data_IF_693150254916
#
_entry.id   IF_693150254916
#
_cell.length_a   1.000
_cell.length_b   1.000
_cell.length_c   1.000
_cell.angle_alpha   90.00
_cell.angle_beta   90.00
_cell.angle_gamma   90.00
#
_symmetry.space_group_name_H-M   'P 1'
#
loop_
_entity.id
_entity.type
_entity.pdbx_description
1 polymer ?
#
# COMPACT_ATOMS: atom_id res chain seq x y z
N UNK A 1 -16.55 14.86 -5.13
CA UNK A 1 -15.69 14.84 -3.09
C UNK A 1 -16.71 15.55 -2.49
N UNK A 2 -16.70 14.88 -1.22
CA UNK A 2 -17.36 15.17 -0.36
C UNK A 2 -16.90 16.58 0.23
N UNK A 3 -18.06 17.49 0.52
CA UNK A 3 -17.90 19.10 0.84
C UNK A 3 -16.48 19.44 1.80
N UNK A 4 -16.01 18.37 2.12
CA UNK A 4 -14.65 18.74 2.94
C UNK A 4 -13.40 18.33 2.18
N UNK A 5 -12.88 19.81 2.30
CA UNK A 5 -11.42 19.74 1.45
C UNK A 5 -10.22 20.13 2.10
N UNK A 6 -10.32 19.59 3.58
CA UNK A 6 -9.78 19.27 4.59
C UNK A 6 -8.37 20.52 4.33
N UNK A 7 -8.75 21.60 3.61
CA UNK A 7 -7.63 22.78 3.47
C UNK A 7 -6.53 21.92 2.63
N UNK A 8 -6.80 21.60 1.72
CA UNK A 8 -6.33 20.65 0.22
C UNK A 8 -5.19 19.53 1.00
N UNK A 9 -3.88 19.58 0.40
CA UNK A 9 -3.35 18.16 0.99
C UNK A 9 -2.25 17.76 -0.47
N UNK A 10 -1.86 16.94 -0.71
CA UNK A 10 -1.48 16.28 -1.62
C UNK A 10 -2.20 15.26 -2.58
N UNK A 11 -2.24 14.98 -3.75
CA UNK A 11 -2.41 14.02 -4.94
C UNK A 11 -1.53 13.05 -5.13
N UNK A 12 -1.72 12.17 -5.68
CA UNK A 12 -1.72 11.23 -6.68
C UNK A 12 -2.44 10.73 -7.73
N UNK A 13 -2.27 10.83 -9.70
CA UNK A 13 -2.95 10.17 -10.23
C UNK A 13 -2.52 8.86 -10.79
N UNK A 14 -2.68 7.96 -10.56
CA UNK A 14 -2.08 6.27 -11.01
C UNK A 14 -2.98 5.52 -11.93
N UNK A 15 -2.33 4.76 -12.69
CA UNK A 15 -2.94 3.72 -13.89
C UNK A 15 -2.74 2.38 -12.78
N UNK A 16 -3.37 1.44 -13.39
CA UNK A 16 -3.45 -0.18 -13.40
C UNK A 16 -4.16 -0.43 -14.41
N UNK A 17 -3.53 -1.56 -15.19
CA UNK A 17 -4.04 -2.29 -16.42
C UNK A 17 -4.87 -3.48 -15.69
N UNK A 18 -5.15 -3.77 -14.66
CA UNK A 18 -6.40 -4.31 -14.15
C UNK A 18 -7.44 -4.06 -14.05
N UNK A 19 -8.41 -4.54 -15.39
CA UNK A 19 -9.89 -3.91 -15.75
C UNK A 19 -10.96 -4.14 -14.35
N UNK A 20 -10.56 -4.77 -13.50
CA UNK A 20 -11.26 -4.97 -12.08
C UNK A 20 -10.46 -5.13 -11.22
N UNK A 21 -10.01 -3.69 -10.58
CA UNK A 21 -8.73 -3.95 -9.82
C UNK A 21 -9.29 -4.08 -8.42
N UNK A 22 -8.46 -5.21 -7.65
CA UNK A 22 -8.38 -5.40 -6.25
C UNK A 22 -7.38 -5.13 -5.32
N UNK A 23 -7.35 -5.42 -4.12
CA UNK A 23 -6.24 -5.34 -3.01
C UNK A 23 -4.95 -5.43 -3.98
N UNK A 24 -4.69 -6.33 -4.44
CA UNK A 24 -3.15 -6.74 -5.04
C UNK A 24 -3.00 -6.14 -6.41
N UNK A 25 -3.91 -5.32 -6.73
CA UNK A 25 -3.49 -4.42 -8.00
C UNK A 25 -2.53 -3.64 -7.79
N UNK A 26 -1.91 -3.58 -8.85
CA UNK A 26 -0.19 -2.50 -8.44
C UNK A 26 -0.94 -0.99 -9.57
N UNK A 27 -1.01 0.07 -8.98
CA UNK A 27 -1.15 0.94 -9.34
C UNK A 27 -0.22 1.97 -9.37
N UNK A 28 0.15 2.51 -10.79
CA UNK A 28 1.07 3.14 -11.57
C UNK A 28 1.45 4.45 -11.31
N UNK A 29 2.19 5.00 -10.65
CA UNK A 29 2.00 6.99 -10.87
C UNK A 29 2.18 6.91 -12.13
N UNK A 30 1.70 8.23 -12.66
CA UNK A 30 2.06 8.86 -13.54
C UNK A 30 1.96 10.46 -13.28
N UNK A 31 1.48 11.01 -12.65
CA UNK A 31 1.45 12.21 -11.91
C UNK A 31 1.03 12.44 -10.56
N UNK A 32 2.09 13.36 -9.45
CA UNK A 32 1.90 13.79 -8.61
C UNK A 32 1.66 15.49 -7.76
N UNK A 33 0.92 15.67 -7.08
CA UNK A 33 0.93 17.24 -6.72
C UNK A 33 1.10 17.33 -5.17
N UNK A 34 2.21 17.52 -4.39
CA UNK A 34 2.39 18.02 -3.50
C UNK A 34 2.15 19.29 -3.09
N UNK A 35 0.82 18.97 -2.13
CA UNK A 35 0.47 20.48 -1.86
C UNK A 35 -0.62 21.34 -2.93
N UNK A 36 -1.99 21.92 -2.44
CA UNK A 36 -3.04 22.47 -3.59
C UNK A 36 -4.00 21.65 -3.88
N UNK A 37 -3.42 20.44 -3.85
CA UNK A 37 -4.72 19.47 -3.86
C UNK A 37 -5.60 19.05 -2.84
N UNK A 38 -7.06 19.19 -3.02
CA UNK A 38 -8.08 19.46 -4.60
C UNK A 38 -8.34 20.69 -4.70
N UNK A 39 -8.02 21.43 -3.89
CA UNK A 39 -7.80 23.05 -3.88
C UNK A 39 -6.89 23.69 -3.61
N UNK A 40 -6.49 24.69 -4.51
CA UNK A 40 -5.23 25.61 -4.18
C UNK A 40 -5.74 27.07 -3.32
N UNK A 41 -4.66 27.93 -2.98
CA UNK A 41 -5.14 28.89 -2.06
C UNK A 41 -5.81 28.23 -1.11
N UNK A 42 -4.88 27.36 -0.65
CA UNK A 42 -5.31 26.94 0.79
C UNK A 42 -6.07 27.63 1.88
N UNK A 43 -7.15 27.12 2.32
CA UNK A 43 -7.90 27.90 3.53
C UNK A 43 -7.91 26.59 4.74
N UNK A 44 -8.41 26.91 5.86
CA UNK A 44 -8.43 26.30 7.24
C UNK A 44 -9.29 26.18 6.94
N UNK A 45 -10.77 26.41 6.29
CA UNK A 45 -12.03 25.72 5.94
C UNK A 45 -12.13 25.10 4.68
N UNK A 46 -13.54 24.41 4.77
CA UNK A 46 -13.52 23.59 3.85
C UNK A 46 -14.27 24.52 2.69
N UNK A 47 -14.34 23.38 1.10
CA UNK A 47 -15.09 24.49 0.47
C UNK A 47 -17.01 24.28 0.20
N UNK A 48 -16.90 23.62 1.01
CA UNK A 48 -18.71 23.49 1.27
C UNK A 48 -19.00 22.73 1.71
N UNK A 49 -20.16 22.14 2.12
CA UNK A 49 -21.05 21.11 2.69
C UNK A 49 -21.88 20.24 1.84
N UNK A 50 -21.77 20.44 0.54
CA UNK A 50 -22.20 19.33 0.03
C UNK A 50 -21.64 18.47 -1.03
N UNK A 51 -21.73 16.97 -1.46
CA UNK A 51 -20.89 16.38 -2.39
C UNK A 51 -21.00 16.71 -3.62
N UNK A 52 -21.49 17.32 -4.32
CA UNK A 52 -21.45 17.98 -5.61
C UNK A 52 -21.26 19.58 -5.40
N UNK A 53 -20.51 19.86 -4.59
CA UNK A 53 -19.53 21.23 -4.46
C UNK A 53 -18.66 20.90 -5.96
N UNK A 54 -18.34 21.61 -6.84
CA UNK A 54 -17.82 22.00 -7.78
C UNK A 54 -16.38 22.37 -7.19
N UNK A 55 -14.91 22.00 -6.77
CA UNK A 55 -13.84 22.32 -6.44
C UNK A 55 -13.41 23.56 -7.89
N UNK A 56 -13.00 24.90 -7.20
CA UNK A 56 -12.20 25.73 -8.07
C UNK A 56 -11.36 25.78 -8.76
N UNK A 57 -10.49 24.66 -8.62
CA UNK A 57 -9.16 24.09 -9.10
C UNK A 57 -9.24 23.24 -10.25
N UNK A 58 -7.89 23.32 -11.06
CA UNK A 58 -8.08 23.08 -12.30
C UNK A 58 -6.51 22.25 -12.08
N UNK A 59 -6.70 21.11 -12.74
CA UNK A 59 -5.24 20.24 -12.40
C UNK A 59 -4.93 19.31 -13.87
N UNK A 60 -4.01 19.81 -14.62
CA UNK A 60 -3.67 19.30 -15.91
C UNK A 60 -2.57 18.20 -15.55
N UNK A 61 -2.68 17.17 -16.36
CA UNK A 61 -1.44 16.72 -16.18
C UNK A 61 -1.38 15.80 -17.69
N UNK A 62 0.10 15.60 -18.01
CA UNK A 62 -0.12 14.82 -19.43
C UNK A 62 0.03 13.24 -19.14
N UNK A 63 -0.34 12.46 -20.34
CA UNK A 63 -0.09 11.33 -20.64
C UNK A 63 1.05 11.02 -20.52
N UNK A 64 1.84 10.19 -20.09
CA UNK A 64 3.38 9.77 -19.93
C UNK A 64 3.13 8.98 -21.22
N UNK A 65 4.36 9.18 -22.78
CA UNK A 65 4.57 8.53 -24.00
C UNK A 65 4.68 6.98 -23.44
N UNK A 66 5.41 6.87 -22.14
CA UNK A 66 5.57 5.53 -21.38
C UNK A 66 4.17 4.11 -21.40
N UNK A 67 3.31 5.12 -20.98
CA UNK A 67 1.70 4.36 -21.01
C UNK A 67 1.34 3.31 -21.98
N UNK A 68 1.42 2.01 -21.48
CA UNK A 68 0.66 1.03 -22.24
C UNK A 68 -0.56 1.20 -23.08
N UNK A 69 -0.79 1.29 -24.27
CA UNK A 69 -1.82 1.76 -25.31
C UNK A 69 -3.23 0.42 -24.76
N UNK A 70 -4.31 0.89 -24.83
CA UNK A 70 -5.59 0.17 -24.48
C UNK A 70 -6.39 0.89 -23.45
N UNK A 71 -7.34 -0.22 -23.13
CA UNK A 71 -8.04 0.09 -21.81
C UNK A 71 -7.04 -0.28 -20.08
N UNK A 72 -7.72 0.42 -19.34
CA UNK A 72 -7.02 0.59 -18.31
C UNK A 72 -8.53 1.22 -17.62
N UNK A 73 -7.49 1.54 -15.99
CA UNK A 73 -8.25 2.12 -14.63
C UNK A 73 -7.06 3.09 -14.24
N UNK A 74 -7.71 4.50 -14.06
CA UNK A 74 -6.79 5.24 -13.64
C UNK A 74 -7.84 5.71 -12.55
N UNK A 75 -6.82 5.76 -11.03
CA UNK A 75 -7.27 6.29 -9.45
C UNK A 75 -6.69 7.97 -9.38
N UNK A 76 -7.65 8.56 -8.77
CA UNK A 76 -6.76 9.77 -8.00
C UNK A 76 -6.95 9.52 -6.87
N UNK A 77 -6.14 9.60 -5.73
CA UNK A 77 -5.98 9.45 -4.77
C UNK A 77 -5.36 10.87 -4.00
N UNK A 78 -5.73 10.56 -2.70
CA UNK A 78 -5.04 12.27 -1.90
C UNK A 78 -5.26 11.73 -0.52
N UNK A 79 -4.45 12.82 0.36
CA UNK A 79 -4.16 13.14 1.64
C UNK A 79 -4.55 13.91 1.73
N UNK A 80 -5.62 14.13 2.81
CA UNK A 80 -5.50 16.08 2.96
C UNK A 80 -4.96 16.57 4.83
N UNK A 81 -4.69 17.73 4.09
CA UNK A 81 -3.49 18.61 5.16
C UNK A 81 -3.75 18.83 6.24
N UNK A 82 -5.27 19.06 6.72
CA UNK A 82 -5.93 18.30 7.85
C UNK A 82 -6.91 17.69 7.99
N UNK A 83 -6.84 16.81 7.43
CA UNK A 83 -7.73 15.38 7.54
C UNK A 83 -7.06 14.32 8.93
N UNK A 84 -8.28 14.12 9.57
CA UNK A 84 -7.72 12.97 10.66
C UNK A 84 -7.01 11.56 9.36
N UNK A 85 -6.71 10.83 9.80
CA UNK A 85 -5.75 9.42 9.34
C UNK A 85 -6.85 8.83 8.15
N UNK A 86 -6.68 9.43 7.11
CA UNK A 86 -7.81 9.04 5.80
C UNK A 86 -7.12 9.30 4.76
N UNK A 87 -7.28 8.15 3.54
CA UNK A 87 -6.85 8.16 2.62
C UNK A 87 -7.91 7.94 0.98
N UNK A 88 -8.46 9.21 0.42
CA UNK A 88 -9.63 9.16 -0.52
C UNK A 88 -8.79 8.70 -1.51
N UNK A 89 -9.47 7.68 -2.49
CA UNK A 89 -9.15 6.84 -3.81
C UNK A 89 -10.51 7.06 -4.67
N UNK A 90 -10.66 7.69 -5.91
CA UNK A 90 -11.39 7.48 -6.59
C UNK A 90 -10.91 6.86 -8.09
N UNK A 91 -11.52 5.98 -8.60
CA UNK A 91 -11.41 4.98 -9.86
C UNK A 91 -12.22 5.66 -11.14
N UNK A 92 -11.68 5.38 -12.38
CA UNK A 92 -12.17 5.99 -13.59
C UNK A 92 -11.42 4.77 -14.91
N UNK A 93 -12.26 4.19 -15.01
CA UNK A 93 -12.24 3.20 -16.68
C UNK A 93 -11.53 4.65 -17.80
N UNK A 94 -10.50 4.20 -17.99
CA UNK A 94 -10.10 5.02 -19.28
C UNK A 94 -9.05 3.99 -20.68
N UNK A 95 -9.12 4.78 -21.72
CA UNK A 95 -8.94 4.16 -22.90
C UNK A 95 -7.48 4.91 -23.06
N UNK A 96 -6.02 4.06 -22.95
CA UNK A 96 -4.96 5.19 -23.22
C UNK A 96 -4.89 5.00 -24.73
N UNK A 97 -4.97 6.21 -25.60
CA UNK A 97 -4.53 6.28 -26.56
C UNK A 97 -2.99 6.62 -27.01
N UNK A 98 -2.59 6.11 -28.20
CA UNK A 98 -1.14 6.09 -28.50
C UNK A 98 -1.28 7.46 -28.87
N UNK A 99 0.38 8.25 -28.72
CA UNK A 99 0.33 9.55 -29.48
C UNK A 99 0.71 9.62 -31.33
N UNK A 100 0.58 10.81 -31.77
CA UNK A 100 0.86 11.38 -33.18
C UNK A 100 1.95 11.97 -33.09
N UNK A 101 3.30 10.99 -32.58
CA UNK A 101 4.46 11.36 -33.19
C UNK A 101 5.32 10.35 -33.41
N UNK A 102 6.64 10.49 -34.04
CA UNK A 102 7.63 9.43 -34.74
C UNK A 102 8.45 9.01 -34.19
N UNK A 103 8.10 8.52 -32.89
CA UNK A 103 8.73 7.35 -32.43
C UNK A 103 8.41 6.17 -32.30
N UNK A 104 8.82 5.23 -32.31
CA UNK A 104 8.58 3.49 -32.71
C UNK A 104 8.96 3.33 -31.58
N UNK A 105 8.65 4.09 -30.20
CA UNK A 105 8.24 2.95 -28.91
C UNK A 105 7.73 1.78 -29.07
N UNK A 106 8.32 0.68 -29.11
CA UNK A 106 7.35 -0.61 -28.84
C UNK A 106 6.87 -1.24 -28.16
N UNK A 107 5.40 -1.78 -27.83
CA UNK A 107 4.60 -1.66 -26.71
C UNK A 107 5.63 -2.68 -24.85
N UNK A 108 6.67 -3.18 -25.86
CA UNK A 108 7.61 -4.10 -25.15
C UNK A 108 8.13 -2.88 -24.22
N UNK A 109 8.99 -1.78 -24.82
CA UNK A 109 9.58 -0.91 -24.26
C UNK A 109 8.41 0.11 -23.48
N UNK A 110 6.91 0.30 -23.74
CA UNK A 110 6.12 1.04 -22.54
C UNK A 110 5.87 -0.09 -21.44
N UNK A 111 5.69 -1.49 -21.81
CA UNK A 111 5.23 -1.99 -20.70
C UNK A 111 6.71 -2.05 -19.56
N UNK A 112 7.65 -2.35 -19.98
CA UNK A 112 9.26 -2.22 -19.15
C UNK A 112 9.38 -0.91 -18.25
N UNK A 113 8.51 -0.01 -18.94
CA UNK A 113 8.54 1.25 -18.13
C UNK A 113 7.50 1.40 -17.32
N UNK A 114 6.66 0.85 -17.93
CA UNK A 114 5.58 1.01 -17.07
C UNK A 114 5.37 0.10 -15.58
N UNK A 115 6.34 -1.00 -15.70
CA UNK A 115 6.63 -2.48 -14.60
C UNK A 115 7.79 -1.16 -13.81
N UNK A 116 8.34 -0.43 -14.34
CA UNK A 116 9.42 0.21 -13.51
C UNK A 116 9.31 1.58 -12.68
N UNK A 117 7.75 2.25 -12.98
CA UNK A 117 7.15 3.60 -12.65
C UNK A 117 6.60 3.40 -11.25
N UNK A 118 7.21 4.03 -10.75
CA UNK A 118 6.51 4.11 -9.33
C UNK A 118 5.36 3.47 -8.58
N UNK A 119 5.21 2.78 -7.75
CA UNK A 119 3.75 2.50 -7.27
C UNK A 119 3.00 3.59 -6.64
N UNK A 120 1.97 3.62 -6.53
CA UNK A 120 1.37 4.64 -5.57
C UNK A 120 1.30 4.30 -4.32
N UNK A 121 1.99 5.89 -3.68
CA UNK A 121 1.52 6.11 -2.08
C UNK A 121 0.24 5.39 -1.30
N UNK A 122 0.98 4.49 -0.21
CA UNK A 122 0.08 4.13 0.35
C UNK A 122 -0.05 3.97 1.86
N UNK A 123 -0.88 4.78 2.52
CA UNK A 123 -1.56 5.53 4.20
C UNK A 123 -2.44 5.45 4.26
N UNK A 124 -2.83 5.44 5.37
CA UNK A 124 -4.08 5.37 6.25
C UNK A 124 -5.52 4.74 5.54
N UNK A 125 -4.93 2.91 5.25
CA UNK A 125 -5.53 2.23 5.00
C UNK A 125 -5.52 0.96 5.81
N UNK A 126 -4.84 0.70 6.90
CA UNK A 126 -4.16 -0.39 7.61
C UNK A 126 -3.39 -0.64 7.39
N UNK A 127 -2.34 -0.17 6.27
CA UNK A 127 -0.82 -0.58 6.14
C UNK A 127 -0.36 -0.07 7.27
N UNK A 128 -0.77 0.10 7.97
CA UNK A 128 0.34 0.55 9.75
C UNK A 128 1.29 1.78 8.94
N UNK A 129 0.75 2.91 7.62
CA UNK A 129 1.76 4.01 7.80
C UNK A 129 0.50 4.63 7.58
N UNK A 130 0.60 6.03 8.79
CA UNK A 130 -0.08 7.14 8.78
C UNK A 130 0.07 8.16 8.84
N UNK A 131 -0.07 9.16 7.86
CA UNK A 131 -0.20 10.68 7.80
C UNK A 131 -0.64 11.67 9.07
N UNK A 132 -0.12 12.65 9.53
CA UNK A 132 -0.29 13.11 10.69
C UNK A 132 -1.17 14.27 10.35
N UNK A 133 -2.14 14.67 10.95
CA UNK A 133 -3.19 15.88 11.07
C UNK A 133 -2.51 16.99 11.90
N UNK A 134 -1.26 17.39 11.08
CA UNK A 134 -0.60 18.63 11.64
C UNK A 134 -0.93 19.82 10.59
N UNK A 135 -1.03 19.51 9.83
CA UNK A 135 -1.50 20.80 8.88
C UNK A 135 -0.12 20.84 7.38
N UNK A 136 0.79 19.74 7.65
CA UNK A 136 1.65 19.88 6.59
C UNK A 136 1.21 18.40 5.51
N UNK A 137 1.19 19.36 4.40
CA UNK A 137 1.09 18.17 2.67
C UNK A 137 1.64 17.13 3.30
N UNK A 138 1.57 15.92 2.25
CA UNK A 138 2.18 14.73 2.40
C UNK A 138 3.17 14.69 0.78
N UNK A 139 4.70 14.56 1.09
CA UNK A 139 5.73 14.88 0.05
C UNK A 139 6.03 13.15 -0.51
N UNK A 140 5.51 12.97 -1.40
CA UNK A 140 5.46 11.05 -1.73
C UNK A 140 6.93 10.81 -1.57
N UNK A 141 7.41 9.77 -1.35
CA UNK A 141 8.66 8.93 -0.95
C UNK A 141 9.16 8.72 -2.43
N UNK A 142 8.15 8.69 -3.61
CA UNK A 142 8.29 7.99 -4.83
C UNK A 142 7.42 8.97 -5.46
N UNK A 143 7.69 10.16 -6.28
CA UNK A 143 6.38 11.14 -6.82
C UNK A 143 6.44 10.31 -8.41
N UNK A 144 7.14 10.13 -8.73
CA UNK A 144 7.86 9.62 -10.45
C UNK A 144 8.25 10.97 -11.15
N UNK A 145 7.95 10.70 -12.17
CA UNK A 145 9.10 11.67 -13.02
C UNK A 145 7.37 12.70 -13.09
N UNK A 146 6.83 13.00 -13.17
CA UNK A 146 5.80 14.18 -13.46
C UNK A 146 5.12 14.45 -11.63
N UNK A 147 5.97 15.28 -11.37
CA UNK A 147 5.67 16.44 -10.10
C UNK A 147 5.37 17.69 -10.45
N UNK A 148 4.05 18.58 -9.78
CA UNK A 148 4.33 19.57 -9.38
C UNK A 148 4.10 19.63 -7.71
N UNK A 149 4.93 20.63 -7.30
CA UNK A 149 4.89 20.80 -5.76
C UNK A 149 4.37 22.71 -5.92
N UNK A 150 3.73 22.82 -5.12
CA UNK A 150 2.49 23.95 -4.42
C UNK A 150 3.11 24.35 -3.15
N UNK A 151 3.99 25.39 -2.99
CA UNK A 151 4.70 25.75 -2.08
C UNK A 151 3.81 26.38 -0.77
N UNK A 152 2.43 26.82 -1.04
CA UNK A 152 1.54 27.02 -0.67
C UNK A 152 0.75 26.47 0.88
N UNK A 153 1.28 24.40 0.54
CA UNK A 153 0.90 23.95 1.75
C UNK A 153 3.05 23.48 1.94
N UNK A 154 3.18 23.61 3.68
CA UNK A 154 4.33 23.25 4.12
C UNK A 154 4.62 22.12 4.01
N UNK A 155 5.90 21.19 3.39
CA UNK A 155 6.01 20.10 3.92
C UNK A 155 6.94 19.58 5.32
N UNK A 156 6.02 18.75 6.20
CA UNK A 156 7.42 18.49 7.37
C UNK A 156 7.99 17.19 7.28
N UNK A 157 9.03 16.99 6.44
CA UNK A 157 8.88 15.58 5.89
C UNK A 157 9.65 14.44 6.83
N UNK A 158 10.00 15.11 7.99
CA UNK A 158 10.36 14.08 9.52
C UNK A 158 9.18 13.94 10.55
N UNK A 159 7.59 14.67 10.00
CA UNK A 159 7.03 14.69 10.57
C UNK A 159 5.58 14.28 10.07
N UNK A 160 6.13 13.93 9.02
CA UNK A 160 4.65 14.14 8.14
C UNK A 160 4.01 12.78 8.49
N UNK A 161 4.78 11.47 8.40
CA UNK A 161 4.17 10.28 8.80
C UNK A 161 4.50 9.67 10.34
N UNK A 162 3.86 8.57 10.64
CA UNK A 162 3.89 7.37 11.94
C UNK A 162 3.65 6.17 11.33
N UNK A 163 4.75 5.82 11.45
CA UNK A 163 4.60 4.15 11.54
C UNK A 163 5.82 3.69 10.48
N UNK A 164 5.08 2.73 9.63
CA UNK A 164 6.28 2.44 8.94
C UNK A 164 5.35 2.24 7.41
N UNK A 165 6.17 3.43 7.16
CA UNK A 165 5.81 3.92 5.36
C UNK A 165 6.65 3.75 4.09
N UNK A 166 6.36 3.83 3.27
CA UNK A 166 7.37 3.34 2.07
C UNK A 166 6.79 2.59 0.68
N UNK A 167 7.64 2.55 -0.33
CA UNK A 167 7.15 2.28 -1.59
C UNK A 167 6.17 0.78 -1.66
N UNK A 168 6.64 0.11 -0.68
CA UNK A 168 6.48 -1.53 -0.98
C UNK A 168 5.43 -1.73 0.00
N UNK A 169 4.76 -0.66 1.13
CA UNK A 169 4.32 -0.58 1.81
C UNK A 169 2.30 -0.55 1.78
N UNK A 170 2.13 -1.46 0.57
CA UNK A 170 1.00 -1.56 0.34
C UNK A 170 0.07 -3.05 1.15
N UNK A 171 -1.30 -2.66 1.25
CA UNK A 171 -2.21 -3.72 1.97
C UNK A 171 -2.26 -5.01 1.21
N UNK A 172 -2.14 -5.19 -0.31
CA UNK A 172 -2.10 -6.00 -0.83
C UNK A 172 -0.98 -7.06 -0.56
N UNK A 173 0.42 -6.25 -0.14
CA UNK A 173 1.17 -7.29 0.37
C UNK A 173 1.52 -7.63 1.89
N UNK A 174 1.08 -6.52 2.53
CA UNK A 174 1.23 -7.37 4.57
C UNK A 174 0.63 -8.23 4.46
N UNK A 175 -0.96 -8.62 3.59
CA UNK A 175 -1.71 -10.18 3.68
C UNK A 175 -1.50 -11.04 3.03
N UNK A 176 -0.38 -10.91 2.66
CA UNK A 176 0.52 -12.45 2.53
C UNK A 176 0.27 -13.39 3.47
N UNK A 177 -0.85 -14.50 3.52
CA UNK A 177 -0.71 -15.21 4.68
C UNK A 177 1.09 -15.90 4.34
N UNK A 178 1.82 -16.84 5.93
CA UNK A 178 2.34 -17.22 5.49
C UNK A 178 2.00 -18.37 4.37
N UNK A 179 2.84 -19.18 3.44
CA UNK A 179 2.65 -19.50 2.29
C UNK A 179 2.05 -20.99 3.07
N UNK A 180 1.47 -21.60 2.17
CA UNK A 180 0.98 -23.11 3.28
C UNK A 180 2.34 -24.36 3.51
N UNK A 181 3.44 -23.70 2.81
CA UNK A 181 4.72 -24.77 3.32
C UNK A 181 4.94 -24.02 4.50
N UNK A 182 4.91 -22.76 5.31
CA UNK A 182 5.64 -22.68 6.46
C UNK A 182 4.47 -23.39 7.46
N UNK A 183 3.26 -23.38 7.41
CA UNK A 183 2.62 -23.75 7.76
C UNK A 183 2.30 -25.25 7.82
N UNK A 184 2.76 -26.11 7.28
CA UNK A 184 2.91 -27.10 6.82
C UNK A 184 4.46 -27.74 7.67
N UNK A 185 5.51 -27.50 6.95
CA UNK A 185 6.39 -27.22 7.89
C UNK A 185 6.80 -27.02 9.63
N UNK A 186 5.98 -26.12 9.78
CA UNK A 186 5.66 -25.77 11.50
C UNK A 186 5.15 -26.86 12.32
N UNK A 187 3.98 -27.40 11.74
CA UNK A 187 2.78 -28.50 11.72
C UNK A 187 3.93 -30.00 11.94
N UNK A 188 4.84 -30.04 11.28
CA UNK A 188 5.67 -31.49 11.37
C UNK A 188 6.22 -31.21 12.48
N UNK A 189 7.25 -30.25 12.37
CA UNK A 189 7.94 -29.95 13.45
C UNK A 189 8.14 -30.38 14.82
N UNK A 190 6.62 -29.96 15.35
CA UNK A 190 5.73 -29.74 15.98
C UNK A 190 5.33 -31.09 16.37
N UNK A 191 4.98 -31.70 15.77
CA UNK A 191 4.47 -33.32 15.94
C UNK A 191 5.84 -33.87 16.57
N UNK A 192 6.28 -33.95 15.56
CA UNK A 192 7.91 -34.83 15.92
C UNK A 192 8.10 -34.46 16.90
N UNK A 193 8.14 -33.65 17.36
CA UNK A 193 8.42 -33.03 18.80
C UNK A 193 7.76 -33.61 20.04
N UNK A 194 6.53 -33.48 19.61
CA UNK A 194 5.48 -33.83 20.55
C UNK A 194 5.80 -35.47 20.96
N UNK A 195 5.94 -36.32 19.97
CA UNK A 195 5.74 -37.70 19.29
C UNK A 195 7.29 -38.34 19.83
N UNK A 196 7.90 -37.84 19.79
CA UNK A 196 9.80 -37.65 20.45
C UNK A 196 9.42 -37.64 21.86
N UNK A 197 8.92 -36.78 22.71
CA UNK A 197 8.79 -36.86 23.87
C UNK A 197 7.96 -37.41 24.47
N UNK A 198 6.82 -37.87 24.35
CA UNK A 198 6.03 -39.10 24.55
C UNK A 198 6.78 -40.38 24.34
N UNK A 199 7.74 -40.97 23.57
CA UNK A 199 8.34 -42.08 23.56
C UNK A 199 9.59 -41.63 24.61
N UNK A 200 10.18 -40.89 24.58
CA UNK A 200 10.78 -40.63 26.24
C UNK A 200 10.10 -40.45 27.42
N UNK A 201 9.27 -40.45 26.72
CA UNK A 201 7.97 -40.04 28.91
C UNK A 201 8.42 -41.51 29.15
N UNK A 202 7.71 -42.47 27.96
CA UNK A 202 7.54 -44.00 28.10
C UNK A 202 8.37 -44.80 28.21
N UNK A 203 9.60 -44.30 27.13
CA UNK A 203 11.10 -45.34 27.83
C UNK A 203 11.78 -44.81 29.36
N UNK A 204 11.10 -43.83 29.58
CA UNK A 204 11.54 -43.84 31.14
C UNK A 204 10.76 -44.33 32.01
N UNK A 205 9.23 -44.14 32.02
CA UNK A 205 8.03 -44.42 33.01
C UNK A 205 8.83 -46.41 32.85
N UNK A 206 8.86 -47.00 31.75
CA UNK A 206 9.34 -48.55 31.94
C UNK A 206 10.50 -48.60 32.83
N UNK A 207 11.68 -48.05 32.03
CA UNK A 207 12.59 -48.09 33.22
C UNK A 207 12.69 -47.89 34.64
N UNK A 208 11.68 -47.25 35.45
CA UNK A 208 10.86 -46.93 36.55
C UNK A 208 10.11 -48.09 37.49
N UNK A 209 10.02 -48.37 36.40
CA UNK A 209 8.83 -49.47 36.64
C UNK A 209 9.44 -50.91 36.32
N UNK A 210 10.85 -50.98 36.04
CA UNK A 210 11.35 -52.34 35.97
C UNK A 210 12.31 -52.21 37.24
N UNK A 211 12.93 -51.13 37.48
CA UNK A 211 13.90 -50.50 38.67
C UNK A 211 12.89 -51.02 40.08
N UNK A 212 11.57 -50.48 39.99
CA UNK A 212 11.33 -50.74 41.50
C UNK A 212 10.94 -52.12 41.45
N UNK A 213 10.47 -52.83 39.96
CA UNK A 213 9.97 -54.47 40.33
C UNK A 213 11.03 -55.39 41.01
N UNK A 214 12.42 -54.68 40.51
CA UNK A 214 13.94 -55.55 40.74
C UNK A 214 13.85 -55.51 42.45
N UNK A 215 14.12 -53.98 43.00
CA UNK A 215 14.22 -53.79 44.41
C UNK A 215 12.93 -54.92 45.02
N UNK A 216 11.39 -54.82 44.47
CA UNK A 216 10.64 -56.01 45.29
C UNK A 216 10.79 -57.52 45.65
N UNK A 217 11.90 -57.53 44.20
CA UNK A 217 12.30 -59.29 44.36
C UNK A 217 13.56 -59.32 44.96
N UNK A 218 14.56 -58.70 45.55
CA UNK A 218 15.76 -58.77 46.07
C UNK A 218 15.33 -58.79 47.79
N UNK A 219 14.22 -58.76 48.16
CA UNK A 219 13.81 -58.54 49.55
C UNK A 219 12.97 -60.16 50.14
N UNK A 220 13.77 -61.08 49.54
CA UNK A 220 12.91 -62.50 50.00
C UNK A 220 13.93 -63.63 50.51
#
# INVERSE_FOLDING_TARGET
>A
MGGASHGGGSCQISVTRDLKPTRKSQWRVIHSIEGGCPIRNLTEVNYGDSPTVVLPSLYNFTVPDWLPVGPAVMAWTWYGRWSVPEMFMNCAPIVVLGQETNADVTEQERAAKFDQAPLVFEANNGNGCWTQNKGSCVKFPNPGESLVVNEECPLYEETMFTGKCGPERSLGNLWSWPSQWAIFSGGAVAVALVLGAMRAARTWRGRQKYAHRKLATDDV
#
